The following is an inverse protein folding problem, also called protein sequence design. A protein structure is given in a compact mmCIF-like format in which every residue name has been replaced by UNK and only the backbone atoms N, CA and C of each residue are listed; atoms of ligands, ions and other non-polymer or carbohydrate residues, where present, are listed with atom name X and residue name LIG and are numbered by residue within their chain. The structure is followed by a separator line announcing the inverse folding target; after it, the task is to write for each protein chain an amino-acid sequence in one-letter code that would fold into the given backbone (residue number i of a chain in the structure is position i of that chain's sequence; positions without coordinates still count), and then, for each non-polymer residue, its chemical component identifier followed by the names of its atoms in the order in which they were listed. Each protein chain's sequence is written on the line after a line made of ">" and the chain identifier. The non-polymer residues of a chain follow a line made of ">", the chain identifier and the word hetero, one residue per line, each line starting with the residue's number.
data_IF_941649697945
#
_entry.id   IF_941649697945
#
_cell.length_a   1.000
_cell.length_b   1.000
_cell.length_c   1.000
_cell.angle_alpha   90.00
_cell.angle_beta   90.00
_cell.angle_gamma   90.00
#
_symmetry.space_group_name_H-M   'P 1'
#
loop_
_entity.id
_entity.type
_entity.pdbx_description
1 polymer ?
#
# COMPACT_ATOMS: atom_id res chain seq x y z
N UNK A 1 23.86 27.63 8.60
CA UNK A 1 23.31 26.72 7.68
C UNK A 1 23.09 25.00 8.32
N UNK A 2 23.12 25.06 9.40
CA UNK A 2 22.41 23.66 9.67
C UNK A 2 20.75 23.90 10.09
N UNK A 3 20.29 25.10 10.54
CA UNK A 3 19.03 25.54 10.79
C UNK A 3 18.44 25.42 9.54
N UNK A 4 19.19 26.44 8.36
CA UNK A 4 18.54 26.30 7.09
C UNK A 4 18.23 25.25 6.58
N UNK A 5 19.01 24.29 6.81
CA UNK A 5 19.49 22.39 5.99
C UNK A 5 17.93 21.63 6.97
N UNK A 6 17.90 21.55 8.07
CA UNK A 6 16.89 21.45 9.10
C UNK A 6 15.19 22.22 8.95
N UNK A 7 15.48 23.63 8.38
CA UNK A 7 14.17 23.77 7.75
C UNK A 7 13.87 23.55 6.97
N UNK A 8 14.33 23.34 5.36
CA UNK A 8 14.36 22.83 4.36
C UNK A 8 13.91 21.41 4.17
N UNK A 9 14.63 20.56 5.15
CA UNK A 9 14.26 18.73 4.98
C UNK A 9 12.94 19.02 5.87
N UNK A 10 12.82 19.68 6.71
CA UNK A 10 10.71 19.62 7.08
C UNK A 10 10.08 20.02 6.49
N UNK A 11 10.49 21.23 6.02
CA UNK A 11 9.34 21.81 4.50
C UNK A 11 9.24 20.85 3.42
N UNK A 12 9.88 20.39 3.19
CA UNK A 12 10.15 18.73 1.88
C UNK A 12 9.41 18.08 2.26
N UNK A 13 9.59 17.05 3.53
CA UNK A 13 9.02 15.87 4.22
C UNK A 13 7.59 16.54 4.33
N UNK A 14 6.83 17.56 4.78
CA UNK A 14 5.50 18.01 4.91
C UNK A 14 4.48 17.85 3.62
N UNK A 15 5.35 18.79 2.32
CA UNK A 15 5.46 18.79 1.53
C UNK A 15 4.88 17.63 0.83
N UNK A 16 5.88 17.05 0.75
CA UNK A 16 6.18 16.08 -0.36
C UNK A 16 4.74 14.68 0.60
N UNK A 17 4.68 14.27 2.24
CA UNK A 17 3.63 13.93 2.70
C UNK A 17 2.16 14.35 2.35
N UNK A 18 2.30 15.50 2.44
CA UNK A 18 0.84 16.34 2.47
C UNK A 18 0.12 16.08 0.85
N UNK A 19 1.05 15.81 -0.20
CA UNK A 19 0.54 15.30 -1.61
C UNK A 19 0.13 14.20 -1.27
N UNK A 20 0.65 12.93 -0.33
CA UNK A 20 -0.23 11.57 -0.19
C UNK A 20 -1.66 12.12 0.61
N UNK A 21 -1.58 12.83 1.17
CA UNK A 21 -2.80 13.11 1.85
C UNK A 21 -4.50 13.70 0.99
N UNK A 22 -3.68 14.55 -0.29
CA UNK A 22 -4.45 15.26 -1.03
C UNK A 22 -4.85 13.62 -1.85
N UNK A 23 -4.39 12.90 -2.23
CA UNK A 23 -4.52 11.86 -2.92
C UNK A 23 -5.33 10.98 -2.19
N UNK A 24 -5.63 10.30 -0.83
CA UNK A 24 -5.85 9.94 0.48
C UNK A 24 -7.38 10.53 -0.02
N UNK A 25 -7.30 11.75 0.27
CA UNK A 25 -9.13 12.31 0.24
C UNK A 25 -9.54 12.18 -1.05
N UNK A 26 -9.17 12.75 -2.07
CA UNK A 26 -9.65 12.47 -3.37
C UNK A 26 -9.94 11.36 -3.69
N UNK A 27 -9.72 9.95 -3.51
CA UNK A 27 -9.63 9.01 -3.76
C UNK A 27 -11.06 8.57 -2.91
N UNK A 28 -10.98 8.75 -1.69
CA UNK A 28 -12.39 8.51 -0.39
C UNK A 28 -13.57 9.71 -1.68
N UNK A 29 -12.94 10.57 -1.42
CA UNK A 29 -14.01 11.65 -1.86
C UNK A 29 -14.90 11.35 -3.71
N UNK A 30 -13.92 11.12 -4.50
CA UNK A 30 -14.25 10.78 -5.52
C UNK A 30 -14.43 8.93 -5.96
N UNK A 31 -15.24 8.45 -5.17
CA UNK A 31 -15.73 7.02 -5.30
C UNK A 31 -16.59 6.14 -6.05
N UNK A 32 -16.52 7.41 -7.52
CA UNK A 32 -17.04 6.61 -8.67
C UNK A 32 -16.31 6.08 -9.38
N UNK A 33 -14.85 6.51 -9.27
CA UNK A 33 -13.84 6.63 -10.41
C UNK A 33 -12.78 5.43 -10.02
N UNK A 34 -12.77 4.50 -11.02
CA UNK A 34 -11.49 3.70 -10.69
C UNK A 34 -10.77 2.78 -9.95
N UNK A 35 -10.63 3.95 -8.87
CA UNK A 35 -10.20 3.21 -7.19
C UNK A 35 -11.14 2.62 -6.45
N UNK A 36 -12.23 2.58 -6.92
CA UNK A 36 -13.45 1.93 -5.75
C UNK A 36 -13.65 0.40 -6.67
N UNK A 37 -13.21 0.14 -8.07
CA UNK A 37 -13.64 -1.01 -8.37
C UNK A 37 -13.56 -2.42 -7.19
N UNK A 38 -12.26 -2.18 -6.50
CA UNK A 38 -11.86 -3.21 -5.80
C UNK A 38 -12.97 -3.39 -4.56
N UNK A 39 -13.65 -2.45 -3.90
CA UNK A 39 -14.34 -2.07 -3.10
C UNK A 39 -15.12 -1.65 -2.73
N UNK A 40 -16.22 -1.60 -4.11
CA UNK A 40 -17.62 -0.77 -4.35
C UNK A 40 -18.40 -2.06 -5.34
N UNK A 41 -19.33 -2.48 -4.81
CA UNK A 41 -19.71 -3.60 -5.62
C UNK A 41 -21.55 -2.98 -6.19
N UNK A 42 -22.02 -2.88 -7.43
CA UNK A 42 -23.46 -2.91 -7.71
C UNK A 42 -24.15 -4.22 -7.68
N UNK A 43 -24.96 -4.18 -6.95
CA UNK A 43 -26.26 -5.19 -6.91
C UNK A 43 -27.62 -4.56 -7.18
N UNK A 44 -28.27 -5.53 -8.26
CA UNK A 44 -29.37 -5.10 -8.41
C UNK A 44 -30.34 -5.78 -7.32
N UNK A 45 -31.06 -4.70 -6.28
CA UNK A 45 -32.03 -5.14 -5.16
C UNK A 45 -33.38 -5.35 -5.92
N UNK A 46 -33.84 -6.37 -5.60
CA UNK A 46 -35.28 -6.47 -6.08
C UNK A 46 -36.52 -5.38 -5.34
N UNK A 47 -37.22 -4.89 -5.69
CA UNK A 47 -38.14 -4.23 -4.81
C UNK A 47 -39.31 -4.59 -4.55
N UNK A 48 -39.51 -5.76 -3.85
CA UNK A 48 -40.70 -6.29 -3.04
C UNK A 48 -41.50 -5.20 -2.51
N UNK A 49 -42.01 -4.50 -2.85
CA UNK A 49 -43.33 -4.04 -2.61
C UNK A 49 -44.50 -4.90 -3.77
N UNK A 50 -44.99 -5.27 -2.05
CA UNK A 50 -46.14 -6.40 -2.39
C UNK A 50 -47.46 -5.71 -3.02
N UNK A 51 -47.21 -4.66 -3.82
CA UNK A 51 -48.35 -4.07 -4.97
C UNK A 51 -47.92 -3.59 -6.13
N UNK A 52 -46.84 -3.62 -6.79
CA UNK A 52 -46.48 -3.33 -7.75
C UNK A 52 -45.41 -4.39 -8.44
N UNK A 53 -46.07 -5.03 -9.64
CA UNK A 53 -45.68 -5.74 -10.88
C UNK A 53 -44.90 -5.14 -12.09
N UNK A 54 -43.80 -4.20 -11.57
CA UNK A 54 -42.70 -3.80 -12.06
C UNK A 54 -41.02 -4.30 -11.55
N UNK A 55 -40.68 -4.67 -12.42
CA UNK A 55 -38.93 -5.19 -11.65
C UNK A 55 -37.99 -4.14 -12.56
N UNK A 56 -38.36 -3.00 -11.55
CA UNK A 56 -37.52 -1.65 -11.49
C UNK A 56 -36.86 -2.11 -10.46
N UNK A 57 -35.41 -3.00 -10.31
CA UNK A 57 -34.42 -3.25 -9.41
C UNK A 57 -33.89 -1.73 -8.88
N UNK A 58 -33.44 -1.24 -7.74
CA UNK A 58 -33.12 -0.59 -7.26
C UNK A 58 -31.45 -0.93 -7.55
N UNK A 59 -30.45 -0.19 -8.06
CA UNK A 59 -29.23 -0.62 -7.95
C UNK A 59 -28.54 0.34 -6.73
N UNK A 60 -27.95 -0.42 -5.83
CA UNK A 60 -27.89 -0.47 -4.48
C UNK A 60 -25.49 -0.96 -4.47
N UNK A 61 -25.19 0.66 -4.05
CA UNK A 61 -23.60 0.25 -3.83
C UNK A 61 -23.88 -0.57 -2.77
N UNK A 62 -22.76 -1.82 -2.73
CA UNK A 62 -22.63 -2.32 -1.35
C UNK A 62 -21.09 -2.26 -1.46
N UNK A 63 -20.56 -1.55 -0.22
CA UNK A 63 -19.25 -1.37 0.01
C UNK A 63 -18.58 -2.46 0.73
N UNK A 64 -17.09 -3.05 0.29
CA UNK A 64 -16.60 -4.37 0.86
C UNK A 64 -16.30 -3.17 2.46
N UNK A 65 -16.25 -4.66 3.00
CA UNK A 65 -16.45 -4.46 4.76
C UNK A 65 -14.93 -5.12 5.53
N UNK A 66 -14.27 -5.00 6.59
CA UNK A 66 -13.15 -5.49 7.17
C UNK A 66 -13.24 -5.71 8.40
N UNK A 67 -12.51 -6.61 9.00
CA UNK A 67 -12.92 -6.83 10.70
C UNK A 67 -14.46 -7.28 11.02
N UNK A 68 -14.54 -8.55 10.79
CA UNK A 68 -16.00 -8.88 10.50
C UNK A 68 -17.39 -7.69 10.92
N UNK A 69 -17.22 -6.95 9.37
CA UNK A 69 -18.34 -6.14 9.24
C UNK A 69 -18.17 -4.76 10.31
N UNK A 70 -17.06 -4.69 11.14
CA UNK A 70 -17.09 -3.83 12.12
C UNK A 70 -16.31 -2.44 11.07
N UNK A 71 -15.35 -2.51 9.93
CA UNK A 71 -14.98 -1.28 9.53
C UNK A 71 -15.57 -1.83 7.85
N UNK A 72 -16.28 -0.52 7.74
CA UNK A 72 -16.71 -0.42 5.78
C UNK A 72 -15.98 0.51 5.20
N UNK A 73 -15.87 0.50 4.31
CA UNK A 73 -15.16 1.65 2.98
C UNK A 73 -15.93 2.71 2.79
N UNK A 74 -17.51 2.40 3.39
CA UNK A 74 -18.14 3.89 3.07
C UNK A 74 -17.85 4.90 4.36
N UNK A 75 -17.15 3.86 5.31
CA UNK A 75 -17.62 4.76 6.30
C UNK A 75 -16.04 5.49 6.74
N UNK A 76 -15.31 4.37 6.35
CA UNK A 76 -13.65 4.78 6.91
C UNK A 76 -12.39 4.34 5.26
N UNK A 77 -11.97 5.14 4.82
CA UNK A 77 -10.45 4.79 4.20
C UNK A 77 -9.89 3.65 4.24
N UNK A 78 -9.56 4.06 5.50
CA UNK A 78 -8.14 3.66 6.45
C UNK A 78 -8.68 1.79 7.04
N UNK A 79 -9.82 1.33 6.87
CA UNK A 79 -10.04 -0.17 7.06
C UNK A 79 -9.38 -0.93 6.07
N UNK A 80 -9.01 -1.96 7.20
CA UNK A 80 -7.71 -2.98 6.41
C UNK A 80 -7.81 -4.30 7.17
N UNK A 81 -7.45 -5.42 6.44
CA UNK A 81 -6.89 -6.69 7.10
C UNK A 81 -5.82 -6.91 6.37
N UNK A 82 -5.04 -7.97 7.32
CA UNK A 82 -3.77 -9.06 6.72
C UNK A 82 -3.86 -9.11 4.93
N UNK A 83 -2.73 -9.23 4.56
CA UNK A 83 -2.57 -9.98 3.36
C UNK A 83 -2.37 -11.13 3.25
N UNK A 84 -3.23 -12.03 2.36
CA UNK A 84 -3.15 -13.45 2.42
C UNK A 84 -2.92 -14.03 0.92
N UNK A 85 -1.94 -14.66 0.45
CA UNK A 85 -2.44 -15.32 -0.88
C UNK A 85 -3.53 -16.45 -0.58
N UNK A 86 -4.46 -16.98 -1.73
CA UNK A 86 -5.31 -17.99 -1.27
C UNK A 86 -4.88 -18.64 -2.52
N UNK A 87 -5.85 -20.53 -2.26
CA UNK A 87 -5.36 -21.40 -3.58
C UNK A 87 -6.61 -21.22 -5.26
N UNK A 88 -5.18 -21.08 -5.80
CA UNK A 88 -5.98 -20.51 -7.26
C UNK A 88 -7.73 -21.35 -7.38
N UNK A 89 -8.07 -22.31 -6.83
CA UNK A 89 -9.45 -22.84 -7.49
C UNK A 89 -9.91 -22.39 -6.19
N UNK A 90 -9.76 -22.02 -5.10
CA UNK A 90 -10.67 -21.11 -4.07
C UNK A 90 -9.87 -20.01 -3.42
N UNK A 91 -11.05 -18.94 -3.36
CA UNK A 91 -10.59 -17.70 -2.91
C UNK A 91 -11.08 -17.52 -1.04
N UNK A 92 -11.60 -18.77 -0.55
CA UNK A 92 -12.02 -18.11 0.64
C UNK A 92 -10.96 -19.34 1.50
N UNK A 93 -9.54 -20.24 1.21
CA UNK A 93 -9.12 -20.44 2.16
C UNK A 93 -7.68 -19.62 2.13
N UNK A 94 -7.31 -19.56 3.29
CA UNK A 94 -6.13 -18.33 3.22
C UNK A 94 -4.59 -19.69 3.27
N UNK A 95 -3.86 -19.45 2.36
CA UNK A 95 -2.64 -20.43 2.28
C UNK A 95 -1.89 -20.01 2.79
N UNK A 96 -1.19 -18.61 2.74
CA UNK A 96 -0.05 -17.87 3.14
C UNK A 96 -0.20 -16.52 3.65
N UNK A 97 0.49 -15.75 4.90
CA UNK A 97 0.24 -14.97 5.17
C UNK A 97 1.06 -14.09 5.01
N UNK A 98 1.11 -12.74 4.40
CA UNK A 98 2.49 -12.16 3.80
C UNK A 98 2.49 -10.97 4.66
N UNK A 99 3.11 -11.68 5.46
CA UNK A 99 4.30 -10.64 6.89
C UNK A 99 4.05 -9.45 6.54
N UNK A 100 3.88 -7.90 7.29
CA UNK A 100 3.85 -6.53 6.98
C UNK A 100 2.51 -5.81 6.19
N UNK A 101 2.28 -6.76 5.09
CA UNK A 101 1.51 -6.34 3.68
C UNK A 101 -0.39 -6.66 4.29
N UNK A 102 -1.13 -5.60 4.27
CA UNK A 102 -2.01 -5.83 4.03
C UNK A 102 -3.01 -5.20 2.86
N UNK A 103 -4.34 -5.88 3.21
CA UNK A 103 -5.53 -5.30 2.27
C UNK A 103 -6.15 -4.25 2.79
N UNK A 104 -6.90 -3.45 2.06
CA UNK A 104 -7.67 -2.44 2.18
C UNK A 104 -8.54 -1.74 1.16
N UNK A 105 -9.43 -0.68 1.78
CA UNK A 105 -10.27 -0.20 0.56
C UNK A 105 -10.21 0.95 -0.30
N UNK A 106 -8.62 0.53 -0.17
CA UNK A 106 -7.78 1.43 -1.89
C UNK A 106 -5.87 1.23 -1.82
N UNK A 107 -6.19 0.57 -3.14
CA UNK A 107 -4.53 0.20 -3.00
C UNK A 107 -3.41 0.81 -2.40
N UNK A 108 -3.36 2.35 -2.54
CA UNK A 108 -2.70 3.14 -2.12
C UNK A 108 -2.96 3.00 -0.92
N UNK A 109 -4.01 2.94 -0.01
CA UNK A 109 -4.31 3.07 0.96
C UNK A 109 -3.44 2.17 1.86
N UNK A 110 -3.96 0.75 1.00
CA UNK A 110 -3.08 -0.19 1.73
C UNK A 110 -1.85 -0.16 1.52
N UNK A 111 -1.75 0.25 0.57
CA UNK A 111 0.16 0.27 0.35
C UNK A 111 0.86 1.29 1.61
N UNK A 112 -0.07 2.36 1.80
CA UNK A 112 0.52 3.39 2.85
C UNK A 112 0.83 2.58 4.11
N UNK A 113 -0.76 1.45 4.24
CA UNK A 113 -0.98 1.28 5.96
C UNK A 113 0.12 -0.40 5.91
N UNK A 114 1.28 -0.60 4.70
CA UNK A 114 1.89 -1.72 4.78
C UNK A 114 2.70 -1.35 5.06
N UNK A 115 3.79 -2.45 5.81
CA UNK A 115 5.29 -2.72 6.14
C UNK A 115 6.21 -3.14 4.84
N UNK A 116 7.48 -2.79 5.06
CA UNK A 116 8.35 -4.41 4.36
C UNK A 116 8.83 -5.12 4.74
N UNK A 117 8.65 -5.60 6.02
CA UNK A 117 8.94 -7.04 7.17
C UNK A 117 9.07 -8.11 6.06
N UNK A 118 8.45 -8.63 5.25
CA UNK A 118 8.30 -9.80 4.68
C UNK A 118 9.32 -9.82 4.28
N UNK A 119 9.87 -8.64 3.17
CA UNK A 119 11.20 -8.32 2.64
C UNK A 119 12.28 -8.68 3.16
N UNK A 120 12.53 -8.30 4.60
CA UNK A 120 13.83 -8.75 5.63
C UNK A 120 14.14 -10.26 5.72
N UNK A 121 12.68 -11.44 5.50
CA UNK A 121 13.05 -12.83 5.53
C UNK A 121 13.03 -13.61 4.65
N UNK A 122 13.62 -13.98 4.09
CA UNK A 122 14.36 -15.52 3.48
C UNK A 122 13.31 -16.17 3.07
N UNK A 123 12.69 -16.54 3.97
CA UNK A 123 11.55 -17.76 4.28
C UNK A 123 10.31 -16.79 4.02
N UNK A 124 10.04 -15.32 3.98
CA UNK A 124 8.94 -15.04 3.54
C UNK A 124 8.88 -14.53 2.68
N UNK A 125 9.68 -14.82 1.83
CA UNK A 125 10.15 -14.54 -0.24
C UNK A 125 10.03 -15.92 -0.54
N UNK A 126 10.40 -17.05 -0.08
CA UNK A 126 10.49 -18.08 -0.31
C UNK A 126 8.64 -18.89 -0.49
N UNK A 127 8.25 -18.50 0.65
CA UNK A 127 6.70 -18.73 0.75
C UNK A 127 6.25 -18.37 0.22
N UNK A 128 6.25 -16.84 -0.59
CA UNK A 128 5.43 -16.44 -1.31
C UNK A 128 5.58 -16.93 -2.71
N UNK A 129 6.62 -16.95 -3.31
CA UNK A 129 7.17 -17.79 -4.53
C UNK A 129 6.53 -18.72 -4.83
N UNK A 130 6.65 -19.79 -3.75
CA UNK A 130 5.88 -21.00 -3.57
C UNK A 130 4.19 -20.62 -3.70
N UNK A 131 3.60 -19.77 -2.93
CA UNK A 131 2.17 -19.89 -3.20
C UNK A 131 1.93 -18.53 -4.86
N UNK A 132 2.53 -17.73 -5.17
CA UNK A 132 2.52 -17.54 -6.66
C UNK A 132 2.70 -18.51 -7.82
N UNK A 133 3.39 -18.96 -7.69
CA UNK A 133 3.95 -20.04 -8.40
C UNK A 133 4.57 -19.53 -9.42
N UNK A 134 5.58 -18.30 -9.01
CA UNK A 134 6.48 -17.80 -9.80
C UNK A 134 7.88 -18.29 -10.64
N UNK A 135 7.32 -18.89 -12.02
CA UNK A 135 8.29 -20.21 -12.91
C UNK A 135 9.62 -19.35 -13.27
N UNK A 136 10.05 -17.99 -12.68
CA UNK A 136 11.25 -17.57 -12.92
C UNK A 136 12.53 -18.41 -11.95
N UNK A 137 13.80 -18.52 -12.54
CA UNK A 137 15.13 -18.85 -12.29
C UNK A 137 15.91 -17.85 -11.29
N UNK A 138 15.67 -17.00 -10.81
CA UNK A 138 15.90 -16.03 -10.18
C UNK A 138 16.21 -16.06 -8.87
N UNK A 139 17.46 -15.66 -8.48
CA UNK A 139 17.27 -15.89 -6.89
C UNK A 139 16.52 -15.04 -6.28
N UNK A 140 15.85 -14.56 -5.25
CA UNK A 140 15.42 -13.05 -4.95
C UNK A 140 16.02 -13.67 -3.45
N UNK A 141 17.25 -12.94 -2.83
CA UNK A 141 17.67 -12.67 -1.74
C UNK A 141 16.66 -11.63 -0.76
N UNK A 142 16.84 -12.05 0.36
CA UNK A 142 16.51 -11.17 1.58
C UNK A 142 17.11 -9.82 1.82
N UNK A 143 16.41 -8.86 1.64
CA UNK A 143 16.71 -7.69 2.06
C UNK A 143 17.93 -7.65 3.52
N UNK A 144 18.96 -6.70 3.92
CA UNK A 144 19.75 -6.81 4.55
C UNK A 144 18.89 -5.93 6.13
N UNK A 145 18.71 -6.46 7.24
CA UNK A 145 18.18 -5.98 8.12
C UNK A 145 19.46 -4.91 8.97
N UNK A 146 20.63 -5.39 9.24
CA UNK A 146 21.25 -4.66 9.76
C UNK A 146 22.11 -3.62 8.88
N UNK A 147 21.47 -2.85 7.62
CA UNK A 147 21.15 -1.44 6.70
C UNK A 147 20.61 -0.60 7.17
N UNK A 148 20.01 -0.76 8.07
CA UNK A 148 18.44 -0.20 8.28
C UNK A 148 19.25 1.01 9.33
N UNK A 149 18.84 2.22 9.23
CA UNK A 149 19.56 3.33 10.52
C UNK A 149 18.54 3.88 11.34
N UNK A 150 17.65 4.18 10.29
CA UNK A 150 16.25 4.73 10.80
C UNK A 150 14.85 4.16 11.02
N UNK A 151 14.83 3.54 9.96
CA UNK A 151 13.66 2.51 9.93
C UNK A 151 13.93 1.19 10.25
N UNK A 152 12.72 0.23 10.68
CA UNK A 152 12.82 -1.34 10.68
C UNK A 152 11.85 -1.86 9.82
N UNK A 153 11.99 -3.19 10.40
CA UNK A 153 10.77 -3.84 9.25
C UNK A 153 9.62 -3.99 9.73
N UNK A 154 8.84 -3.27 10.63
CA UNK A 154 7.51 -2.54 11.31
C UNK A 154 7.13 -1.28 10.85
N UNK A 155 8.35 -0.53 10.55
CA UNK A 155 7.69 0.84 9.85
C UNK A 155 7.02 0.69 8.59
N UNK A 156 5.78 1.58 8.00
CA UNK A 156 5.01 1.59 7.80
C UNK A 156 5.54 2.21 6.79
N UNK A 157 4.96 2.16 5.37
CA UNK A 157 5.24 3.19 4.17
C UNK A 157 5.04 4.57 4.15
N UNK A 158 4.06 4.50 4.90
CA UNK A 158 3.37 6.36 5.82
C UNK A 158 4.50 6.71 6.41
N UNK A 159 4.88 6.12 7.50
CA UNK A 159 5.94 6.66 8.42
C UNK A 159 7.23 7.11 7.61
N UNK A 160 7.83 5.85 6.56
CA UNK A 160 8.75 6.31 5.55
C UNK A 160 8.21 7.59 4.73
N UNK A 161 7.02 7.54 3.95
CA UNK A 161 6.80 8.52 3.12
C UNK A 161 7.20 9.87 3.93
N UNK A 162 6.67 10.22 5.01
CA UNK A 162 6.78 11.28 5.99
C UNK A 162 8.00 11.37 6.41
N UNK A 163 9.33 10.92 5.99
CA UNK A 163 10.63 10.70 6.12
C UNK A 163 11.19 10.80 4.97
N UNK A 164 10.26 10.72 3.95
CA UNK A 164 11.39 11.25 2.55
C UNK A 164 11.59 10.08 2.10
N UNK A 165 11.61 9.05 2.92
CA UNK A 165 11.76 7.65 2.57
C UNK A 165 13.46 7.76 2.89
N UNK A 166 14.04 8.72 3.51
CA UNK A 166 15.77 8.50 3.78
C UNK A 166 16.33 8.30 5.11
N UNK A 167 16.91 6.87 5.00
CA UNK A 167 17.43 5.93 6.21
C UNK A 167 18.42 7.23 6.88
N UNK A 168 19.19 8.48 6.06
CA UNK A 168 20.31 8.97 6.64
C UNK A 168 20.38 10.35 5.67
N UNK A 169 20.64 11.50 6.18
CA UNK A 169 21.00 12.48 5.74
C UNK A 169 22.97 12.64 5.53
N UNK A 170 23.09 12.87 4.10
CA UNK A 170 24.48 12.77 3.96
C UNK A 170 25.31 14.29 3.66
N UNK A 171 25.36 14.66 4.59
CA UNK A 171 25.78 16.59 4.74
C UNK A 171 27.17 16.79 4.14
N UNK A 172 27.78 15.75 3.81
CA UNK A 172 29.56 15.88 3.80
C UNK A 172 29.90 14.75 2.23
N UNK A 173 29.47 14.68 1.15
CA UNK A 173 29.33 14.36 -0.12
C UNK A 173 30.13 15.54 -0.75
N UNK A 174 30.88 14.62 -1.30
CA UNK A 174 32.10 14.94 -2.61
C UNK A 174 31.50 15.08 -3.80
N UNK A 175 30.98 16.27 -4.10
CA UNK A 175 30.25 16.56 -5.73
C UNK A 175 30.99 16.03 -6.85
N UNK A 176 32.49 16.05 -7.50
CA UNK A 176 32.98 15.87 -7.78
C UNK A 176 33.53 14.33 -7.58
N UNK A 177 33.21 13.30 -6.22
CA UNK A 177 33.20 12.03 -7.11
C UNK A 177 31.56 11.27 -7.28
N UNK A 178 31.14 12.07 -6.64
CA UNK A 178 29.02 12.06 -7.08
C UNK A 178 29.08 11.59 -8.70
N UNK A 179 29.77 12.73 -9.00
CA UNK A 179 29.35 12.83 -10.59
C UNK A 179 30.52 11.93 -11.44
N UNK A 180 31.95 12.04 -10.80
CA UNK A 180 32.47 11.00 -11.78
C UNK A 180 31.85 9.62 -11.56
N UNK A 181 31.00 8.99 -10.68
CA UNK A 181 30.08 7.96 -10.30
C UNK A 181 28.92 7.31 -11.25
N UNK A 182 28.53 9.00 -11.29
CA UNK A 182 27.22 8.96 -12.21
C UNK A 182 27.21 9.96 -13.24
N UNK A 183 28.32 9.54 -13.97
CA UNK A 183 28.68 10.28 -15.54
C UNK A 183 27.83 9.63 -15.92
N UNK A 184 26.99 9.71 -17.11
CA UNK A 184 26.51 8.66 -18.01
C UNK A 184 27.32 8.51 -19.61
N UNK A 185 27.78 7.42 -19.70
CA UNK A 185 28.70 6.53 -19.88
C UNK A 185 28.29 6.89 -21.70
N UNK A 186 27.46 6.88 -21.67
CA UNK A 186 26.89 7.47 -23.18
C UNK A 186 26.24 8.73 -23.23
N UNK A 187 26.61 9.92 -24.23
CA UNK A 187 25.35 10.93 -24.71
C UNK A 187 24.27 11.13 -25.83
#
# INVERSE_FOLDING_TARGET
>A
MKATIDLYTTTLAYAFSHSFGIMRDTTQGNGLVCGTLPSVSFRLAAINDTNIVEPVGAIRPRYKTYDNDVCSCHDSATCKEEAYVYTPDNTKVRVHRVSGLVIGCYGFEAMMQSSLLCYFYQTCIDDLRAAIHFSDNFTTSALDPSKLLYFDGNSTVEMMVEKLMIEQWTNNISYANYYHQCYPVYC
#
